data_IF_362115506194
#
_entry.id   IF_362115506194
#
_cell.length_a   1.000
_cell.length_b   1.000
_cell.length_c   1.000
_cell.angle_alpha   90.00
_cell.angle_beta   90.00
_cell.angle_gamma   90.00
#
_symmetry.space_group_name_H-M   'P 1'
#
loop_
_entity.id
_entity.type
_entity.pdbx_description
1 polymer ?
#
# COMPACT_ATOMS: atom_id res chain seq x y z
N UNK A 1 7.46 -31.94 57.64
CA UNK A 1 6.76 -30.63 57.34
C UNK A 1 7.68 -30.08 56.47
N UNK A 2 9.08 -30.12 56.19
CA UNK A 2 9.64 -28.68 55.32
C UNK A 2 9.35 -28.93 53.93
N UNK A 3 8.80 -30.36 52.97
CA UNK A 3 8.51 -30.24 51.51
C UNK A 3 7.45 -29.41 51.06
N UNK A 4 6.34 -29.61 52.04
CA UNK A 4 4.82 -28.86 51.55
C UNK A 4 5.43 -27.33 51.41
N UNK A 5 5.84 -26.74 52.29
CA UNK A 5 6.13 -25.33 52.12
C UNK A 5 6.93 -24.49 50.90
N UNK A 6 7.97 -25.76 50.42
CA UNK A 6 8.82 -24.97 48.98
C UNK A 6 8.17 -25.70 48.01
N UNK A 7 6.91 -26.41 47.91
CA UNK A 7 5.90 -26.13 46.39
C UNK A 7 4.92 -25.84 46.70
N UNK A 8 4.44 -24.90 47.59
CA UNK A 8 3.42 -24.03 47.18
C UNK A 8 4.14 -22.48 46.83
N UNK A 9 5.67 -22.57 47.45
CA UNK A 9 6.33 -21.15 46.79
C UNK A 9 6.77 -21.88 45.41
N UNK A 10 7.23 -22.74 44.98
CA UNK A 10 7.27 -23.09 43.83
C UNK A 10 5.65 -22.58 42.62
N UNK A 11 4.95 -23.12 43.19
CA UNK A 11 3.17 -23.12 42.45
C UNK A 11 3.08 -21.58 42.33
N UNK A 12 3.20 -20.38 43.36
CA UNK A 12 3.10 -19.31 43.44
C UNK A 12 3.81 -18.79 42.21
N UNK A 13 4.97 -18.99 42.12
CA UNK A 13 6.10 -18.35 41.55
C UNK A 13 6.30 -18.90 39.85
N UNK A 14 5.27 -19.82 39.94
CA UNK A 14 5.35 -20.33 38.64
C UNK A 14 3.73 -19.43 38.35
N UNK A 15 2.91 -18.89 38.77
CA UNK A 15 1.91 -18.51 38.33
C UNK A 15 1.82 -16.96 38.24
N UNK A 16 3.31 -16.34 38.78
CA UNK A 16 3.72 -14.95 38.64
C UNK A 16 4.64 -15.50 37.67
N UNK A 17 5.09 -15.81 37.48
CA UNK A 17 5.64 -15.69 35.82
C UNK A 17 5.11 -16.06 34.53
N UNK A 18 3.65 -16.96 34.66
CA UNK A 18 2.62 -16.91 33.55
C UNK A 18 1.68 -15.52 33.74
N UNK A 19 1.35 -14.82 34.47
CA UNK A 19 1.06 -13.75 35.13
C UNK A 19 1.73 -12.58 34.22
N UNK A 20 2.83 -12.40 34.56
CA UNK A 20 4.00 -11.90 33.98
C UNK A 20 3.94 -11.75 32.43
N UNK A 21 4.28 -12.92 31.83
CA UNK A 21 4.87 -13.53 30.41
C UNK A 21 3.68 -12.90 29.85
N UNK A 22 2.28 -13.35 30.16
CA UNK A 22 0.80 -12.56 29.54
C UNK A 22 0.85 -11.11 29.25
N UNK A 23 1.33 -10.48 30.21
CA UNK A 23 0.92 -8.95 30.63
C UNK A 23 2.42 -8.53 29.49
N UNK A 24 3.17 -9.19 29.34
CA UNK A 24 4.11 -8.92 28.33
C UNK A 24 3.80 -9.21 26.76
N UNK A 25 3.08 -10.74 26.85
CA UNK A 25 2.24 -10.65 25.48
C UNK A 25 1.53 -9.51 24.67
N UNK A 26 0.80 -9.14 25.88
CA UNK A 26 -0.60 -7.33 25.89
C UNK A 26 0.18 -6.61 25.54
N UNK A 27 1.59 -6.62 25.98
CA UNK A 27 2.21 -4.78 25.63
C UNK A 27 2.50 -4.93 24.24
N UNK A 28 3.17 -6.19 24.07
CA UNK A 28 3.88 -6.53 22.67
C UNK A 28 2.84 -6.17 21.81
N UNK A 29 1.40 -6.64 21.82
CA UNK A 29 0.29 -6.66 20.80
C UNK A 29 -0.52 -5.09 20.87
N UNK A 30 -0.24 -4.73 21.70
CA UNK A 30 -0.68 -2.87 22.19
C UNK A 30 0.43 -2.27 21.38
N UNK A 31 1.94 -2.30 21.68
CA UNK A 31 3.09 -1.79 20.40
C UNK A 31 2.93 -1.88 19.13
N UNK A 32 2.86 -3.10 18.90
CA UNK A 32 2.52 -3.69 17.36
C UNK A 32 1.78 -2.91 16.60
N UNK A 33 0.30 -2.52 17.65
CA UNK A 33 -0.74 -1.95 17.18
C UNK A 33 -0.23 -0.08 16.97
N UNK A 34 0.35 0.29 17.72
CA UNK A 34 0.74 1.16 17.62
C UNK A 34 1.82 1.36 16.39
N UNK A 35 2.38 0.80 16.32
CA UNK A 35 3.80 0.74 15.13
C UNK A 35 2.96 1.09 13.92
N UNK A 36 2.35 0.08 13.73
CA UNK A 36 1.55 -0.31 12.80
C UNK A 36 0.18 0.98 12.12
N UNK A 37 0.08 2.20 13.40
CA UNK A 37 -0.34 2.64 13.42
C UNK A 37 0.10 4.19 12.80
N UNK A 38 1.07 4.07 13.04
CA UNK A 38 2.13 4.90 13.05
C UNK A 38 2.86 4.82 11.55
N UNK A 39 2.97 3.54 11.09
CA UNK A 39 3.04 3.24 9.89
C UNK A 39 2.50 3.62 8.79
N UNK A 40 1.31 4.25 8.99
CA UNK A 40 -0.05 4.71 8.40
C UNK A 40 0.03 6.18 8.13
N UNK A 41 1.22 6.99 9.27
CA UNK A 41 1.39 8.11 8.37
C UNK A 41 2.28 8.40 7.80
N UNK A 42 2.96 7.69 7.06
CA UNK A 42 3.93 8.00 6.24
C UNK A 42 3.39 6.92 5.06
N UNK A 43 3.28 7.65 4.01
CA UNK A 43 2.05 6.70 2.39
C UNK A 43 3.23 6.76 1.60
N UNK A 44 3.68 5.35 1.34
CA UNK A 44 4.53 5.48 0.01
C UNK A 44 4.10 4.68 -1.26
N UNK A 45 4.45 5.45 -2.04
CA UNK A 45 4.31 4.21 -3.91
C UNK A 45 4.27 3.07 -3.48
N UNK A 46 3.20 2.30 -3.86
CA UNK A 46 3.71 0.61 -3.86
C UNK A 46 4.55 0.24 -5.51
N UNK A 47 4.78 0.74 -5.85
CA UNK A 47 5.45 0.58 -7.28
C UNK A 47 6.38 2.22 -8.22
N UNK A 48 7.33 2.12 -8.88
CA UNK A 48 7.80 3.28 -9.80
C UNK A 48 6.74 3.31 -10.38
N UNK A 49 7.43 4.53 -10.88
CA UNK A 49 6.33 5.39 -11.89
C UNK A 49 6.41 7.03 -12.07
N UNK A 50 5.51 7.08 -12.29
CA UNK A 50 5.26 9.05 -12.81
C UNK A 50 4.31 9.72 -11.98
N UNK A 51 4.01 10.73 -11.06
CA UNK A 51 3.21 11.37 -10.46
C UNK A 51 2.49 11.91 -11.23
N UNK A 52 1.46 11.79 -11.71
CA UNK A 52 0.13 12.52 -12.31
C UNK A 52 -0.92 13.71 -11.90
N UNK A 53 -0.77 13.45 -10.64
CA UNK A 53 -1.57 14.44 -9.81
C UNK A 53 -0.58 16.15 -9.70
N UNK A 54 -1.36 16.89 -10.45
CA UNK A 54 -1.09 17.99 -10.55
C UNK A 54 -0.92 19.34 -9.26
N UNK A 55 -0.28 19.77 -9.23
CA UNK A 55 -0.35 21.23 -7.66
C UNK A 55 -0.20 20.68 -6.69
N UNK A 56 0.00 19.77 -6.62
CA UNK A 56 0.39 19.03 -5.24
C UNK A 56 0.74 19.66 -3.74
N UNK A 57 1.70 20.54 -4.14
CA UNK A 57 1.98 21.86 -3.23
C UNK A 57 1.19 22.45 -2.55
N UNK A 58 -0.18 22.95 -3.33
CA UNK A 58 -1.39 23.15 -3.05
C UNK A 58 -2.54 22.63 -1.75
N UNK A 59 -2.24 20.90 -1.50
CA UNK A 59 -2.53 20.42 -1.01
C UNK A 59 -1.98 20.44 0.58
N UNK A 60 -0.79 20.83 0.72
CA UNK A 60 -0.04 21.10 1.99
C UNK A 60 -0.65 21.43 3.14
N UNK A 61 -1.23 20.52 3.93
CA UNK A 61 -1.84 20.62 5.26
C UNK A 61 -3.49 20.71 5.41
N UNK A 62 -3.93 19.77 4.11
CA UNK A 62 -5.26 19.17 4.26
C UNK A 62 -5.43 18.22 4.84
N UNK A 63 -6.46 18.30 5.71
CA UNK A 63 -7.16 16.94 6.55
C UNK A 63 -7.68 15.81 5.81
N UNK A 64 -6.72 14.71 5.52
CA UNK A 64 -6.87 13.76 4.40
C UNK A 64 -7.80 12.26 5.27
N UNK A 65 -8.61 11.94 4.63
CA UNK A 65 -9.78 10.69 5.04
C UNK A 65 -8.99 9.10 4.71
N UNK A 66 -9.12 8.38 5.22
CA UNK A 66 -8.84 6.80 4.97
C UNK A 66 -9.75 6.67 3.66
N UNK A 67 -9.39 5.98 2.27
CA UNK A 67 -9.82 5.76 1.24
C UNK A 67 -9.31 7.18 0.27
N UNK A 68 -9.48 8.16 0.75
CA UNK A 68 -9.33 8.92 -0.18
C UNK A 68 -7.93 8.93 -1.25
N UNK A 69 -8.48 9.08 -2.46
CA UNK A 69 -7.43 9.32 -3.63
C UNK A 69 -6.12 10.75 -3.55
N UNK A 70 -4.95 10.35 -2.99
CA UNK A 70 -3.96 11.51 -2.99
C UNK A 70 -3.09 11.50 -3.60
N UNK A 71 -2.89 10.37 -4.47
CA UNK A 71 -1.71 10.97 -5.88
C UNK A 71 -2.25 9.75 -6.51
N UNK A 72 -2.05 10.04 -8.13
CA UNK A 72 -2.51 8.88 -9.41
C UNK A 72 -0.58 9.01 -9.79
N UNK A 73 -0.18 7.89 -10.05
CA UNK A 73 0.86 7.32 -10.63
C UNK A 73 0.99 6.31 -11.71
N UNK A 74 1.69 6.52 -12.62
CA UNK A 74 1.84 6.06 -13.79
C UNK A 74 2.86 5.05 -13.80
N UNK A 75 2.85 4.17 -14.07
CA UNK A 75 4.40 2.52 -14.34
C UNK A 75 5.23 3.22 -15.24
N UNK A 76 6.01 3.38 -15.23
CA UNK A 76 7.04 3.72 -16.28
C UNK A 76 7.58 2.75 -17.43
N UNK A 77 7.22 2.76 -18.51
CA UNK A 77 7.86 1.65 -19.80
C UNK A 77 7.04 1.03 -20.13
N UNK A 78 5.15 1.25 -19.59
CA UNK A 78 3.96 0.15 -20.17
C UNK A 78 3.03 1.70 -20.78
N UNK A 79 3.18 2.63 -22.07
CA UNK A 79 2.61 2.89 -22.51
C UNK A 79 1.24 2.48 -23.55
N UNK A 80 0.19 2.48 -23.55
CA UNK A 80 -0.96 1.79 -24.51
C UNK A 80 -2.01 3.14 -24.82
N UNK A 81 -1.89 3.24 -25.74
CA UNK A 81 -3.09 3.66 -26.67
C UNK A 81 -4.62 3.67 -26.65
N UNK A 82 -5.12 4.07 -26.50
CA UNK A 82 -7.21 3.42 -26.67
C UNK A 82 -7.22 4.61 -27.68
N UNK A 83 -7.29 3.77 -29.03
CA UNK A 83 -8.32 4.27 -30.26
C UNK A 83 -9.48 4.27 -29.98
N UNK A 84 -10.57 5.30 -30.58
CA UNK A 84 -11.72 4.95 -30.93
C UNK A 84 -11.84 4.63 -31.71
N UNK A 85 -12.80 3.35 -32.21
CA UNK A 85 -12.75 3.13 -33.82
C UNK A 85 -14.50 2.84 -33.75
N UNK A 86 -14.85 3.34 -35.19
CA UNK A 86 -16.18 3.72 -35.53
C UNK A 86 -16.76 2.32 -35.46
N UNK A 87 -18.31 2.22 -35.44
CA UNK A 87 -18.70 0.97 -34.95
C UNK A 87 -19.07 0.24 -37.00
N UNK A 88 -18.56 0.85 -38.09
CA UNK A 88 -18.49 0.42 -39.35
C UNK A 88 -17.06 0.23 -40.05
N UNK A 89 -16.40 0.51 -38.98
CA UNK A 89 -15.17 0.40 -39.28
C UNK A 89 -14.46 -1.17 -38.17
N UNK A 90 -14.92 -1.16 -37.37
CA UNK A 90 -14.89 -2.87 -36.14
C UNK A 90 -14.64 -4.04 -37.26
N UNK A 91 -15.50 -4.00 -38.11
CA UNK A 91 -15.32 -5.69 -39.04
C UNK A 91 -13.97 -5.54 -39.72
N UNK A 92 -13.07 -4.03 -39.79
CA UNK A 92 -11.57 -3.82 -40.60
C UNK A 92 -10.28 -4.26 -39.52
N UNK A 93 -10.95 -4.48 -38.19
CA UNK A 93 -9.99 -4.58 -36.87
C UNK A 93 -9.69 -5.96 -36.70
N UNK A 94 -9.05 -6.65 -36.41
CA UNK A 94 -8.40 -7.97 -35.79
C UNK A 94 -7.74 -7.86 -34.39
N UNK A 95 -7.51 -8.83 -33.55
CA UNK A 95 -6.76 -8.67 -32.35
C UNK A 95 -5.61 -8.92 -32.97
N UNK A 96 -4.25 -8.66 -32.77
CA UNK A 96 -2.94 -8.67 -33.26
C UNK A 96 -2.48 -7.48 -34.06
N UNK A 97 -3.48 -6.97 -34.86
CA UNK A 97 -3.20 -6.02 -36.11
C UNK A 97 -2.13 -4.65 -35.81
N UNK A 98 -1.44 -5.13 -36.05
CA UNK A 98 -0.24 -3.90 -36.11
C UNK A 98 -0.82 -2.75 -36.68
N UNK A 99 -0.60 -1.24 -35.22
CA UNK A 99 -0.68 -0.03 -36.15
C UNK A 99 0.03 0.95 -35.69
N UNK A 100 -0.20 1.86 -36.20
CA UNK A 100 1.10 2.81 -36.27
C UNK A 100 0.50 4.46 -35.62
N UNK A 101 1.29 4.83 -34.56
CA UNK A 101 0.87 5.77 -33.78
C UNK A 101 1.26 7.28 -34.25
N UNK A 102 0.76 8.17 -34.87
CA UNK A 102 0.99 9.42 -35.22
C UNK A 102 0.36 10.43 -33.76
N UNK A 103 1.05 11.06 -33.05
CA UNK A 103 1.26 12.24 -31.89
C UNK A 103 1.47 13.36 -32.48
N UNK A 104 0.81 14.43 -31.82
CA UNK A 104 0.65 15.90 -32.73
C UNK A 104 1.86 16.50 -31.99
N UNK A 105 1.90 16.10 -30.62
CA UNK A 105 3.25 16.68 -29.42
C UNK A 105 4.67 16.22 -30.01
N UNK A 106 4.74 15.13 -31.06
CA UNK A 106 6.08 15.26 -31.19
C UNK A 106 6.04 14.47 -32.86
N UNK A 107 5.83 15.11 -34.17
CA UNK A 107 5.56 15.31 -35.47
C UNK A 107 6.95 14.32 -36.03
N UNK A 108 7.65 14.63 -35.46
CA UNK A 108 8.75 13.23 -35.86
C UNK A 108 9.19 12.11 -35.33
N UNK A 109 8.26 11.49 -34.67
CA UNK A 109 8.21 10.41 -34.17
C UNK A 109 7.61 9.55 -34.81
N UNK A 110 7.63 8.35 -35.48
CA UNK A 110 6.84 6.70 -35.67
C UNK A 110 6.92 6.76 -34.51
N UNK A 111 5.81 6.20 -33.93
CA UNK A 111 5.65 4.54 -32.40
C UNK A 111 4.94 3.10 -33.38
#
# INVERSE_FOLDING_TARGET
MRGQSQFEALDARKQEILTLTKRITILHEERSHILRQLSKSRIYSPSEGTVLTNEIEKREGDLIRGGETLLEIAPLGSWCAKVLIREFDIPKVRKGQSAKLYVEASPHMEY
#
